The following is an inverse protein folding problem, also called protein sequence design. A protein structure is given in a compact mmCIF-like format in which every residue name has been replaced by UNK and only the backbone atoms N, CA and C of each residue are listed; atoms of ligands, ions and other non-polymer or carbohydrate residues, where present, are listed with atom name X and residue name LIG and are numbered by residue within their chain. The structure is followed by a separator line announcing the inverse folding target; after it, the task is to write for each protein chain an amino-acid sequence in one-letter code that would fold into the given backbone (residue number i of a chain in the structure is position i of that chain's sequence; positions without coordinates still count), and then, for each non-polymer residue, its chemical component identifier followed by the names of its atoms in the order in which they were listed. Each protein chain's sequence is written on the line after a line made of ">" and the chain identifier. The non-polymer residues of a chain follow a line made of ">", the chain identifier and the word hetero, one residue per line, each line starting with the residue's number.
data_IF_581254282168
#
_entry.id   IF_581254282168
#
_cell.length_a   1.000
_cell.length_b   1.000
_cell.length_c   1.000
_cell.angle_alpha   90.00
_cell.angle_beta   90.00
_cell.angle_gamma   90.00
#
_symmetry.space_group_name_H-M   'P 1'
#
loop_
_entity.id
_entity.type
_entity.pdbx_description
1 polymer ?
#
# COMPACT_ATOMS: atom_id res chain seq x y z
N UNK A 1 52.85 -6.98 -37.55
CA UNK A 1 54.31 -7.23 -37.06
C UNK A 1 54.79 -5.94 -36.63
N UNK A 2 55.52 -6.48 -35.82
CA UNK A 2 56.82 -5.52 -35.08
C UNK A 2 57.48 -4.56 -35.48
N UNK A 3 58.20 -3.26 -35.04
CA UNK A 3 58.39 -2.92 -33.60
C UNK A 3 59.05 -1.56 -33.87
N UNK A 4 58.70 -0.95 -32.58
CA UNK A 4 59.77 -0.50 -31.89
C UNK A 4 60.70 0.91 -32.55
N UNK A 5 61.39 1.68 -31.99
CA UNK A 5 62.89 2.07 -31.40
C UNK A 5 62.71 3.77 -31.24
N UNK A 6 62.91 3.79 -30.03
CA UNK A 6 63.61 4.67 -29.52
C UNK A 6 64.11 6.16 -29.99
N UNK A 7 64.56 7.50 -29.79
CA UNK A 7 65.46 7.51 -28.27
C UNK A 7 64.83 9.28 -27.68
N UNK A 8 64.66 9.89 -26.90
CA UNK A 8 65.61 10.70 -25.47
C UNK A 8 66.64 11.06 -26.35
N UNK A 9 67.18 12.05 -25.74
CA UNK A 9 67.26 12.88 -24.04
C UNK A 9 67.34 14.47 -24.61
N UNK A 10 67.06 14.79 -23.07
CA UNK A 10 67.77 16.13 -22.18
C UNK A 10 66.58 16.79 -20.90
N UNK A 11 66.72 16.19 -19.80
CA UNK A 11 67.88 16.09 -18.60
C UNK A 11 66.59 17.33 -17.67
N UNK A 12 65.89 16.76 -16.70
CA UNK A 12 67.11 16.92 -15.33
C UNK A 12 67.29 18.10 -14.55
N UNK A 13 66.18 18.40 -13.44
CA UNK A 13 66.19 18.19 -12.01
C UNK A 13 65.33 18.26 -11.58
N UNK A 14 64.09 17.80 -10.39
CA UNK A 14 64.26 17.08 -9.31
C UNK A 14 64.80 17.27 -8.34
N UNK A 15 64.08 18.04 -6.98
CA UNK A 15 64.06 18.00 -5.92
C UNK A 15 63.29 17.58 -4.99
N UNK A 16 63.64 16.69 -3.59
CA UNK A 16 63.41 16.11 -2.77
C UNK A 16 62.83 16.49 -1.32
N UNK A 17 62.16 16.44 -0.02
CA UNK A 17 61.35 15.12 -0.11
C UNK A 17 60.43 15.55 1.29
N UNK A 18 59.12 15.07 0.93
CA UNK A 18 57.93 14.80 2.20
C UNK A 18 57.40 15.30 3.28
N UNK A 19 56.73 14.35 3.35
CA UNK A 19 55.39 14.45 4.66
C UNK A 19 53.99 15.77 4.41
N UNK A 20 53.05 15.36 4.70
CA UNK A 20 52.46 14.49 5.05
C UNK A 20 51.13 14.30 5.53
N UNK A 21 50.30 13.47 5.68
CA UNK A 21 48.60 13.42 5.59
C UNK A 21 48.05 14.16 6.58
N UNK A 22 46.88 14.62 5.68
CA UNK A 22 45.51 14.57 6.74
C UNK A 22 44.27 15.28 5.47
N UNK A 23 43.61 14.40 5.43
CA UNK A 23 42.18 15.27 4.41
C UNK A 23 40.95 15.99 5.43
N UNK A 24 40.55 16.80 5.09
CA UNK A 24 39.26 17.21 5.45
C UNK A 24 38.51 17.17 4.19
N UNK A 25 37.15 16.89 4.00
CA UNK A 25 35.62 16.83 2.92
C UNK A 25 35.53 18.29 2.74
N UNK A 26 35.77 19.05 1.61
CA UNK A 26 34.92 20.00 0.91
C UNK A 26 33.99 19.38 0.60
N UNK A 27 32.73 19.76 1.63
CA UNK A 27 31.51 19.68 0.80
C UNK A 27 30.92 20.63 0.11
N UNK A 28 30.27 20.48 -1.27
CA UNK A 28 30.39 21.30 -2.19
C UNK A 28 29.19 21.96 -2.00
N UNK A 29 28.57 23.24 -1.21
CA UNK A 29 27.77 24.09 -1.02
C UNK A 29 26.60 24.50 -2.75
N UNK A 30 25.92 23.53 -2.90
CA UNK A 30 25.02 23.81 -4.11
C UNK A 30 24.23 24.93 -3.35
N UNK A 31 24.43 26.38 -4.52
CA UNK A 31 23.41 27.46 -3.66
C UNK A 31 22.40 27.74 -4.57
N UNK A 32 21.76 27.32 -3.68
CA UNK A 32 20.12 27.57 -3.92
C UNK A 32 19.75 28.33 -4.70
N UNK A 33 19.60 28.64 -5.93
CA UNK A 33 19.01 29.91 -6.77
C UNK A 33 17.32 30.40 -6.10
N UNK A 34 17.81 31.63 -5.62
CA UNK A 34 16.88 32.17 -4.44
C UNK A 34 15.14 32.08 -5.59
N UNK A 35 14.36 31.82 -4.96
CA UNK A 35 12.86 31.87 -5.80
C UNK A 35 12.54 33.11 -6.16
N UNK A 36 11.73 32.86 -7.04
CA UNK A 36 11.03 34.22 -7.90
C UNK A 36 10.62 34.82 -6.88
N UNK A 37 9.78 34.79 -5.92
CA UNK A 37 9.07 35.36 -5.49
C UNK A 37 9.73 36.25 -4.37
N UNK A 38 11.14 35.89 -3.75
CA UNK A 38 11.72 36.38 -2.72
C UNK A 38 12.58 37.28 -3.91
N UNK A 39 12.53 37.45 -4.71
CA UNK A 39 13.61 38.15 -6.07
C UNK A 39 12.51 39.52 -5.97
N UNK A 40 11.15 39.12 -6.02
CA UNK A 40 10.34 40.23 -6.38
C UNK A 40 9.62 41.66 -5.40
N UNK A 41 9.60 41.01 -3.65
CA UNK A 41 9.00 41.55 -2.90
C UNK A 41 9.66 41.84 -1.80
N UNK A 42 10.87 42.22 -1.72
CA UNK A 42 11.90 42.58 -0.44
C UNK A 42 12.21 41.94 0.79
N UNK A 43 12.32 42.73 1.75
CA UNK A 43 13.22 41.66 2.79
C UNK A 43 12.03 41.52 4.18
N UNK A 44 12.32 40.76 4.18
CA UNK A 44 11.40 39.42 5.56
C UNK A 44 11.24 39.99 7.02
N UNK A 45 10.39 40.55 7.61
CA UNK A 45 10.16 39.97 9.08
C UNK A 45 9.09 39.11 9.50
N UNK A 46 10.16 38.53 9.85
CA UNK A 46 9.49 37.07 10.40
C UNK A 46 8.28 36.75 11.41
N UNK A 47 7.95 38.08 12.03
CA UNK A 47 6.87 38.04 12.99
C UNK A 47 5.39 38.75 12.44
N UNK A 48 5.83 39.54 11.75
CA UNK A 48 4.52 39.84 11.30
C UNK A 48 3.29 38.73 10.97
N UNK A 49 2.24 38.48 11.00
CA UNK A 49 1.02 38.26 10.41
C UNK A 49 1.09 38.78 9.07
N UNK A 50 1.13 38.52 7.76
CA UNK A 50 0.76 39.26 6.52
C UNK A 50 -0.58 39.75 6.40
N UNK A 51 -1.24 40.86 6.09
CA UNK A 51 -1.82 41.19 5.94
C UNK A 51 -2.85 40.46 5.10
N UNK A 52 -3.16 39.45 4.95
CA UNK A 52 -3.61 38.24 4.17
C UNK A 52 -4.22 36.69 5.09
N UNK A 53 -4.71 36.03 4.52
CA UNK A 53 -5.26 34.93 4.86
C UNK A 53 -4.26 33.60 4.64
N UNK A 54 -4.39 33.58 5.77
CA UNK A 54 -3.52 32.15 6.03
C UNK A 54 -3.90 30.99 6.35
N UNK A 55 -3.11 29.62 5.65
CA UNK A 55 -3.59 28.32 5.70
C UNK A 55 -2.52 27.60 5.99
N UNK A 56 -2.93 26.99 7.13
CA UNK A 56 -1.95 26.43 8.14
C UNK A 56 -2.21 25.05 8.55
N UNK A 57 -3.49 24.70 9.06
CA UNK A 57 -3.57 23.45 10.04
C UNK A 57 -3.91 22.58 8.60
N UNK A 58 -3.77 22.78 7.62
CA UNK A 58 -4.61 22.03 6.62
C UNK A 58 -4.00 21.01 5.86
N UNK A 59 -4.89 19.67 6.18
CA UNK A 59 -4.05 18.28 5.45
C UNK A 59 -4.81 18.09 4.37
N UNK A 60 -4.25 16.64 3.48
CA UNK A 60 -4.85 15.95 2.16
C UNK A 60 -5.41 14.76 2.74
N UNK A 61 -6.40 14.08 2.91
CA UNK A 61 -6.23 13.01 3.10
C UNK A 61 -7.78 11.84 2.38
N UNK A 62 -7.22 10.85 2.22
CA UNK A 62 -8.35 9.45 2.07
C UNK A 62 -9.11 8.75 2.95
N UNK A 63 -9.76 8.95 3.43
CA UNK A 63 -10.55 8.71 4.73
C UNK A 63 -10.30 9.11 5.67
N UNK A 64 -9.26 8.40 6.64
CA UNK A 64 -8.66 8.80 7.59
C UNK A 64 -7.48 8.58 7.56
N UNK A 65 -6.65 8.06 6.55
CA UNK A 65 -5.43 8.12 5.55
C UNK A 65 -4.50 9.67 5.59
N UNK A 66 -3.52 10.15 5.78
CA UNK A 66 -2.92 11.04 5.11
C UNK A 66 -2.54 10.91 3.83
N UNK A 67 -2.65 11.96 2.84
CA UNK A 67 -2.13 11.81 1.34
C UNK A 67 -0.75 12.63 1.24
N UNK A 68 0.14 12.30 1.15
CA UNK A 68 1.84 13.09 0.98
C UNK A 68 1.67 12.92 -1.03
N UNK A 69 2.58 14.32 -1.15
CA UNK A 69 2.76 14.28 -2.55
C UNK A 69 1.39 14.39 -3.35
N UNK A 70 0.04 15.45 -2.82
CA UNK A 70 -0.33 15.78 -3.58
C UNK A 70 -0.32 17.18 -4.26
N UNK A 71 -0.41 17.42 -5.35
CA UNK A 71 0.02 18.78 -5.61
C UNK A 71 -1.47 20.07 -5.54
N UNK A 72 -0.89 21.14 -4.91
CA UNK A 72 -1.90 22.06 -4.53
C UNK A 72 -1.77 23.47 -5.33
N UNK A 73 -2.52 23.92 -6.12
CA UNK A 73 -2.50 24.66 -6.79
C UNK A 73 -3.17 25.93 -6.50
N UNK A 74 -2.51 26.81 -6.41
CA UNK A 74 -3.56 28.23 -6.07
C UNK A 74 -3.62 28.95 -7.44
N UNK A 75 -4.81 29.17 -7.99
CA UNK A 75 -5.21 29.39 -8.77
C UNK A 75 -6.06 31.40 -9.09
N UNK A 76 -5.81 32.44 -9.58
CA UNK A 76 -6.58 33.50 -10.14
C UNK A 76 -6.74 33.29 -11.12
N UNK A 77 -7.80 33.99 -11.79
CA UNK A 77 -8.55 33.53 -12.78
C UNK A 77 -7.97 32.84 -14.32
N UNK A 78 -7.35 31.56 -12.95
CA UNK A 78 -7.46 29.96 -14.44
C UNK A 78 -5.65 29.96 -14.21
N UNK A 79 -5.13 31.23 -13.94
CA UNK A 79 -3.82 31.15 -13.88
C UNK A 79 -3.14 30.66 -12.76
N UNK A 80 -2.39 29.97 -12.74
CA UNK A 80 -1.72 29.83 -11.24
C UNK A 80 -0.95 30.90 -10.82
N UNK A 81 -0.89 30.99 -9.68
CA UNK A 81 -0.47 32.35 -8.62
C UNK A 81 1.09 31.56 -7.70
N UNK A 82 0.26 30.33 -6.89
CA UNK A 82 1.36 29.85 -6.10
C UNK A 82 0.80 27.64 -6.01
N UNK A 83 1.87 27.03 -6.29
CA UNK A 83 1.82 25.72 -6.36
C UNK A 83 3.12 24.84 -5.07
N UNK A 84 2.40 24.10 -4.56
CA UNK A 84 2.81 23.09 -3.35
C UNK A 84 2.61 21.83 -3.41
N UNK A 85 3.33 20.89 -2.85
CA UNK A 85 3.29 19.88 -2.93
C UNK A 85 2.95 19.29 -1.10
N UNK A 86 1.98 18.19 -0.49
CA UNK A 86 1.55 17.96 0.41
C UNK A 86 2.86 17.27 1.27
N UNK A 87 2.99 17.82 2.28
CA UNK A 87 4.13 16.80 2.69
C UNK A 87 3.57 15.00 3.32
N UNK A 88 4.78 14.73 3.85
CA UNK A 88 4.73 13.13 4.45
C UNK A 88 3.46 13.17 5.40
N UNK A 89 3.28 13.85 6.08
CA UNK A 89 2.08 14.11 6.89
C UNK A 89 0.26 14.51 5.64
N UNK A 90 0.47 14.80 4.70
CA UNK A 90 -0.62 14.98 3.65
C UNK A 90 -0.70 16.95 4.12
N UNK A 91 0.13 17.79 4.65
CA UNK A 91 -0.32 18.35 5.65
C UNK A 91 0.04 19.87 4.55
N UNK A 92 0.06 20.68 3.90
CA UNK A 92 0.46 21.89 3.22
C UNK A 92 0.16 23.45 4.13
N UNK A 93 1.05 24.60 3.45
CA UNK A 93 0.44 25.56 3.32
C UNK A 93 0.70 26.98 2.83
N UNK A 94 -0.59 27.56 2.41
CA UNK A 94 -0.29 28.74 1.46
C UNK A 94 -1.14 30.06 2.12
N UNK A 95 -0.70 31.12 1.66
CA UNK A 95 -1.39 32.51 1.93
C UNK A 95 -1.66 33.46 1.23
N UNK A 96 -3.05 33.73 1.37
CA UNK A 96 -3.54 34.38 -0.48
C UNK A 96 -3.97 35.64 0.18
N UNK A 97 -3.44 36.75 -0.62
CA UNK A 97 -3.98 38.24 -0.83
C UNK A 97 -5.46 38.63 -0.72
N UNK A 98 -5.80 39.56 0.07
CA UNK A 98 -7.05 40.19 -0.07
C UNK A 98 -7.38 40.57 -1.19
N UNK A 99 -8.56 41.00 -1.75
CA UNK A 99 -9.35 41.46 -2.54
C UNK A 99 -9.12 40.54 -4.14
N UNK A 100 -8.56 39.24 -3.61
CA UNK A 100 -9.47 37.98 -4.89
C UNK A 100 -9.88 36.99 -4.98
N UNK A 101 -10.22 36.37 -5.83
CA UNK A 101 -11.04 35.26 -5.38
C UNK A 101 -10.46 34.15 -5.97
N UNK A 102 -10.28 33.21 -5.71
CA UNK A 102 -8.95 32.10 -5.19
C UNK A 102 -9.64 30.68 -5.92
N UNK A 103 -9.42 29.70 -6.71
CA UNK A 103 -9.33 28.30 -6.60
C UNK A 103 -8.10 27.18 -6.75
N UNK A 104 -8.04 26.45 -5.29
CA UNK A 104 -7.35 25.82 -4.86
C UNK A 104 -7.61 24.58 -5.51
N UNK A 105 -7.25 24.11 -6.67
CA UNK A 105 -6.89 22.87 -7.56
C UNK A 105 -5.95 21.94 -6.60
N UNK A 106 -6.28 20.74 -5.82
CA UNK A 106 -5.89 19.42 -5.73
C UNK A 106 -5.67 18.37 -6.60
N UNK A 107 -4.36 18.31 -7.29
CA UNK A 107 -4.33 16.66 -8.49
C UNK A 107 -2.94 15.87 -7.70
N UNK A 108 -3.15 14.38 -8.17
CA UNK A 108 -2.07 13.49 -8.18
C UNK A 108 -2.76 12.54 -8.38
N UNK A 109 -1.95 11.66 -9.07
CA UNK A 109 -1.73 10.70 -9.90
C UNK A 109 -2.71 9.65 -9.38
N UNK A 110 -3.81 9.18 -10.14
CA UNK A 110 -4.64 7.54 -9.34
C UNK A 110 -5.38 8.49 -8.09
N UNK A 111 -5.89 9.91 -8.55
CA UNK A 111 -6.98 10.23 -7.73
C UNK A 111 -7.28 11.61 -8.97
N UNK A 112 -9.11 11.57 -8.18
CA UNK A 112 -10.19 12.73 -9.14
C UNK A 112 -9.45 13.58 -8.32
N UNK A 113 -9.13 14.75 -9.36
CA UNK A 113 -8.37 16.09 -9.44
C UNK A 113 -10.03 17.31 -8.58
N UNK A 114 -10.08 17.98 -7.60
CA UNK A 114 -10.94 18.69 -6.83
C UNK A 114 -10.41 19.84 -6.63
N UNK A 115 -11.27 20.42 -5.99
CA UNK A 115 -11.34 21.99 -6.11
C UNK A 115 -11.96 23.11 -4.88
N UNK A 116 -11.28 23.67 -4.40
CA UNK A 116 -11.85 24.90 -3.01
C UNK A 116 -11.88 26.10 -3.79
N UNK A 117 -13.15 26.57 -3.76
CA UNK A 117 -13.07 28.12 -3.71
C UNK A 117 -12.90 29.28 -2.54
N UNK A 118 -11.82 29.59 -2.56
CA UNK A 118 -11.82 30.83 -1.38
C UNK A 118 -12.38 32.59 -1.45
N UNK A 119 -12.97 33.20 -1.55
CA UNK A 119 -13.92 34.61 -2.09
C UNK A 119 -13.10 35.89 -0.95
N UNK A 120 -12.54 36.62 -1.62
CA UNK A 120 -11.69 37.47 -0.72
C UNK A 120 -12.06 38.81 -1.11
N UNK A 121 -13.22 39.28 -2.26
CA UNK A 121 -13.17 40.10 -2.74
C UNK A 121 -13.83 41.19 -1.92
N UNK A 122 -15.04 40.83 -1.35
CA UNK A 122 -15.77 41.79 -0.83
C UNK A 122 -15.21 42.28 0.80
N UNK A 123 -13.79 41.93 1.18
CA UNK A 123 -13.52 42.57 2.25
C UNK A 123 -13.67 44.19 2.33
N UNK A 124 -14.46 44.51 3.57
CA UNK A 124 -14.01 46.26 4.08
C UNK A 124 -12.68 46.41 4.48
N UNK A 125 -12.50 47.62 3.72
CA UNK A 125 -10.97 48.16 4.12
C UNK A 125 -10.28 48.11 5.12
N UNK A 126 -10.82 48.18 6.35
CA UNK A 126 -10.68 48.47 7.40
C UNK A 126 -10.47 47.06 8.30
N UNK A 127 -11.44 45.89 7.69
CA UNK A 127 -11.38 44.25 8.12
C UNK A 127 -9.26 44.03 7.40
N UNK A 128 -9.50 44.87 6.28
CA UNK A 128 -7.77 44.19 5.69
C UNK A 128 -6.21 44.85 6.27
N UNK A 129 -7.12 45.87 7.75
CA UNK A 129 -5.46 46.19 8.84
C UNK A 129 -5.13 44.71 9.36
N UNK A 130 -5.50 43.32 9.30
CA UNK A 130 -5.17 42.82 10.27
C UNK A 130 -5.12 41.30 9.44
N UNK A 131 -4.10 40.05 9.39
CA UNK A 131 -4.70 39.21 8.85
C UNK A 131 -5.26 38.27 9.74
N UNK A 132 -5.53 37.13 9.10
CA UNK A 132 -6.75 36.26 9.41
C UNK A 132 -6.18 34.18 9.03
N UNK A 133 -6.36 33.60 9.82
CA UNK A 133 -6.53 32.40 9.79
C UNK A 133 -7.24 31.25 9.79
N UNK A 134 -7.51 31.06 8.23
CA UNK A 134 -8.56 29.59 7.74
C UNK A 134 -9.08 29.02 8.61
N UNK A 135 -7.86 28.37 10.12
CA UNK A 135 -8.32 27.15 10.95
C UNK A 135 -7.90 25.67 10.54
N UNK A 136 -8.76 24.99 11.02
CA UNK A 136 -8.99 23.58 10.58
C UNK A 136 -9.35 23.09 9.17
N UNK A 137 -8.56 23.00 8.30
CA UNK A 137 -8.41 22.58 6.71
C UNK A 137 -8.80 21.26 6.49
N UNK A 138 -9.62 20.47 5.61
CA UNK A 138 -9.64 19.06 5.41
C UNK A 138 -10.04 18.79 4.30
N UNK A 139 -8.68 18.33 3.37
CA UNK A 139 -9.41 17.95 1.94
C UNK A 139 -9.26 16.54 1.89
N UNK A 140 -10.85 15.93 1.07
CA UNK A 140 -10.96 14.54 1.26
C UNK A 140 -10.82 14.75 -0.08
N UNK A 141 -9.77 13.45 -0.84
CA UNK A 141 -9.08 13.07 -1.87
C UNK A 141 -10.26 11.54 -2.33
N UNK A 142 -10.60 11.47 -3.43
CA UNK A 142 -11.24 10.06 -3.92
C UNK A 142 -10.01 9.80 -5.00
N UNK A 143 -10.11 8.15 -5.00
CA UNK A 143 -9.44 7.72 -6.15
C UNK A 143 -9.87 7.75 -7.40
N UNK A 144 -9.43 8.11 -8.30
CA UNK A 144 -10.04 7.76 -9.77
C UNK A 144 -9.79 6.15 -10.20
N UNK A 145 -10.48 5.50 -10.63
CA UNK A 145 -10.81 4.39 -11.51
C UNK A 145 -11.41 4.83 -13.70
N UNK A 146 -10.80 3.71 -14.03
CA UNK A 146 -11.26 4.09 -14.97
C UNK A 146 -12.60 4.14 -15.54
N UNK A 147 -13.36 4.99 -16.43
CA UNK A 147 -14.71 4.77 -16.60
C UNK A 147 -15.21 5.73 -15.72
N UNK A 148 -14.96 6.49 -14.31
CA UNK A 148 -15.99 6.90 -13.52
C UNK A 148 -16.12 8.30 -14.55
N UNK A 149 -17.59 8.47 -14.04
CA UNK A 149 -17.39 9.76 -14.61
C UNK A 149 -17.08 10.58 -13.35
N UNK A 150 -16.28 12.01 -13.95
CA UNK A 150 -15.69 12.75 -12.89
C UNK A 150 -16.07 14.31 -13.28
N UNK A 151 -17.02 14.96 -13.96
CA UNK A 151 -17.53 15.99 -14.15
C UNK A 151 -18.05 16.58 -12.83
N UNK A 152 -18.82 15.72 -11.97
CA UNK A 152 -19.31 16.59 -10.52
C UNK A 152 -17.88 17.15 -9.40
N UNK A 153 -17.10 16.03 -9.82
CA UNK A 153 -16.13 16.81 -8.99
C UNK A 153 -15.08 18.17 -9.64
N UNK A 154 -15.20 18.32 -10.52
CA UNK A 154 -14.33 19.17 -11.44
C UNK A 154 -15.53 20.71 -10.86
N UNK A 155 -15.96 20.70 -10.10
CA UNK A 155 -16.95 21.60 -9.44
C UNK A 155 -16.56 21.91 -7.88
N UNK A 156 -16.19 22.95 -6.96
CA UNK A 156 -15.46 23.19 -6.16
C UNK A 156 -16.79 22.51 -5.17
N UNK A 157 -15.93 21.92 -4.10
CA UNK A 157 -16.71 21.04 -2.82
C UNK A 157 -16.79 21.79 -1.95
N UNK A 158 -15.54 22.46 -1.60
CA UNK A 158 -16.54 23.56 -0.86
C UNK A 158 -16.28 25.19 -1.20
N UNK A 159 -16.63 26.21 -0.29
CA UNK A 159 -16.73 27.73 -0.88
C UNK A 159 -16.56 28.10 0.92
N UNK A 160 -15.38 29.08 0.78
CA UNK A 160 -15.09 30.05 1.52
C UNK A 160 -15.40 31.11 1.26
N UNK A 161 -15.99 32.60 2.38
CA UNK A 161 -16.13 33.67 2.25
C UNK A 161 -15.80 34.65 3.44
N UNK A 162 -15.84 35.96 3.37
CA UNK A 162 -15.59 37.40 4.43
C UNK A 162 -17.24 37.36 4.57
N UNK A 163 -17.47 37.08 5.68
CA UNK A 163 -18.77 37.49 6.31
C UNK A 163 -18.24 38.71 7.23
N UNK A 164 -19.31 39.66 6.51
CA UNK A 164 -19.36 40.91 7.00
C UNK A 164 -19.58 41.18 8.80
N UNK A 165 -20.55 40.35 8.86
CA UNK A 165 -21.48 40.27 10.19
C UNK A 165 -20.53 39.52 11.65
N UNK A 166 -19.88 38.43 10.70
CA UNK A 166 -18.84 37.64 11.84
C UNK A 166 -17.40 38.26 12.12
N UNK A 167 -17.13 39.04 10.66
CA UNK A 167 -15.86 39.93 10.58
C UNK A 167 -14.44 38.54 10.46
N UNK A 168 -14.71 37.45 9.85
CA UNK A 168 -13.93 35.95 9.96
C UNK A 168 -14.56 35.55 8.14
N UNK A 169 -12.89 35.14 7.70
CA UNK A 169 -13.05 34.34 6.32
C UNK A 169 -14.20 32.85 7.16
N UNK A 170 -15.03 32.45 6.54
CA UNK A 170 -16.02 31.21 7.01
C UNK A 170 -16.45 30.51 5.68
N UNK A 171 -16.54 29.27 6.33
CA UNK A 171 -17.43 27.84 5.48
C UNK A 171 -18.75 28.43 4.92
N UNK A 172 -19.06 28.46 3.52
CA UNK A 172 -20.67 28.07 3.05
C UNK A 172 -21.15 26.68 3.41
N UNK A 173 -21.82 27.12 4.28
CA UNK A 173 -22.34 25.49 5.12
C UNK A 173 -23.49 25.67 3.59
N UNK A 174 -24.80 26.19 3.34
CA UNK A 174 -25.60 25.68 2.70
C UNK A 174 -25.07 25.17 1.23
N UNK A 175 -24.16 25.88 0.83
CA UNK A 175 -23.12 25.63 -0.80
C UNK A 175 -22.31 24.29 -0.47
N UNK A 176 -21.76 23.85 0.59
CA UNK A 176 -21.30 22.64 1.00
C UNK A 176 -21.68 21.80 1.16
N UNK A 177 -23.61 21.58 2.23
CA UNK A 177 -24.65 20.66 2.19
C UNK A 177 -25.14 20.58 0.55
N UNK A 178 -25.17 21.10 -0.08
CA UNK A 178 -25.76 21.14 -1.62
C UNK A 178 -24.49 19.88 -2.06
N UNK A 179 -23.09 20.85 -2.24
CA UNK A 179 -22.45 19.68 -3.10
C UNK A 179 -22.33 18.26 -2.36
N UNK A 180 -22.27 18.32 -0.66
CA UNK A 180 -21.63 17.08 -0.42
C UNK A 180 -23.29 15.90 -1.02
N UNK A 181 -24.22 16.22 -1.36
CA UNK A 181 -25.51 15.67 -1.92
C UNK A 181 -25.58 15.53 -3.29
N UNK A 182 -24.81 16.28 -4.05
CA UNK A 182 -24.50 15.81 -5.69
C UNK A 182 -23.08 15.09 -5.73
N UNK A 183 -22.57 15.30 -4.79
CA UNK A 183 -20.98 14.19 -4.91
C UNK A 183 -20.93 12.72 -4.25
N UNK A 184 -22.20 12.40 -3.16
CA UNK A 184 -22.38 11.45 -3.05
C UNK A 184 -23.52 10.58 -3.87
N UNK A 185 -24.24 11.22 -4.45
CA UNK A 185 -24.76 10.67 -5.76
C UNK A 185 -24.07 10.65 -6.58
N UNK A 186 -23.34 11.12 -7.10
CA UNK A 186 -21.94 10.69 -8.76
C UNK A 186 -21.19 9.48 -7.43
N UNK A 187 -20.85 9.32 -6.61
CA UNK A 187 -20.16 8.87 -6.15
C UNK A 187 -20.54 7.26 -6.13
N UNK A 188 -22.45 7.13 -5.77
CA UNK A 188 -23.27 5.92 -6.11
C UNK A 188 -23.57 6.01 -7.05
N UNK A 189 -23.25 6.87 -8.18
CA UNK A 189 -23.23 6.43 -9.79
C UNK A 189 -22.31 5.68 -9.97
N UNK A 190 -21.41 6.17 -9.73
CA UNK A 190 -19.64 5.63 -10.47
C UNK A 190 -19.51 4.13 -9.57
N UNK A 191 -20.16 3.55 -8.49
CA UNK A 191 -19.79 2.46 -7.57
C UNK A 191 -19.90 1.47 -8.64
N UNK A 192 -20.62 0.83 -9.37
CA UNK A 192 -21.33 -0.27 -9.71
C UNK A 192 -19.81 0.06 -11.12
N UNK A 193 -19.13 1.03 -11.41
CA UNK A 193 -17.88 0.77 -12.15
C UNK A 193 -16.50 0.34 -11.51
N UNK A 194 -16.84 1.40 -10.05
CA UNK A 194 -15.68 0.89 -9.08
C UNK A 194 -15.64 -0.60 -8.89
N UNK A 195 -16.62 -1.49 -8.43
CA UNK A 195 -17.07 -2.64 -8.24
C UNK A 195 -16.81 -3.50 -9.81
N UNK A 196 -17.59 -2.89 -10.70
CA UNK A 196 -16.30 -3.89 -12.36
C UNK A 196 -15.07 -3.96 -12.19
N UNK A 197 -14.29 -2.85 -11.97
CA UNK A 197 -12.92 -2.76 -12.44
C UNK A 197 -12.47 -3.57 -10.70
N UNK A 198 -13.08 -3.87 -9.96
CA UNK A 198 -12.75 -4.70 -8.67
C UNK A 198 -12.34 -5.78 -9.05
N UNK A 199 -13.83 -6.54 -9.15
CA UNK A 199 -13.94 -7.95 -9.90
C UNK A 199 -13.38 -8.00 -11.08
N UNK A 200 -12.95 -7.30 -12.53
CA UNK A 200 -12.11 -7.74 -13.30
C UNK A 200 -10.43 -8.02 -12.67
N UNK A 201 -9.99 -7.03 -11.62
CA UNK A 201 -8.26 -7.19 -11.19
C UNK A 201 -8.75 -8.76 -10.39
N UNK A 202 -9.47 -8.64 -9.68
CA UNK A 202 -9.51 -10.02 -8.60
C UNK A 202 -9.84 -11.31 -10.18
N UNK A 203 -10.38 -11.34 -11.08
CA UNK A 203 -10.49 -12.17 -12.14
C UNK A 203 -9.22 -12.78 -12.33
N UNK A 204 -8.41 -11.44 -13.07
CA UNK A 204 -7.05 -11.46 -13.72
C UNK A 204 -6.32 -11.96 -12.84
N UNK A 205 -6.18 -11.88 -10.92
CA UNK A 205 -5.61 -12.28 -10.26
C UNK A 205 -5.86 -13.31 -9.97
N UNK A 206 -7.24 -14.04 -9.84
CA UNK A 206 -7.09 -15.51 -10.03
C UNK A 206 -7.05 -16.32 -11.19
N UNK A 207 -6.69 -15.94 -12.28
CA UNK A 207 -6.30 -16.31 -14.12
C UNK A 207 -4.80 -16.43 -13.35
N UNK A 208 -4.19 -15.23 -12.84
CA UNK A 208 -2.87 -15.62 -12.83
C UNK A 208 -2.55 -16.52 -11.82
N UNK A 209 -3.64 -16.43 -10.63
CA UNK A 209 -3.06 -17.79 -9.66
C UNK A 209 -2.83 -19.30 -9.83
N UNK A 210 -4.23 -19.01 -10.91
CA UNK A 210 -4.13 -20.46 -11.79
C UNK A 210 -3.09 -20.92 -12.64
N UNK A 211 -2.81 -20.37 -13.12
CA UNK A 211 -1.46 -20.30 -14.69
C UNK A 211 -0.34 -20.14 -13.49
N UNK A 212 -0.08 -19.58 -12.19
CA UNK A 212 0.96 -20.14 -11.34
C UNK A 212 0.96 -21.58 -10.34
N UNK A 213 0.07 -21.74 -10.47
CA UNK A 213 -0.21 -23.24 -9.80
C UNK A 213 -0.11 -24.11 -11.18
N UNK A 214 -0.80 -24.24 -11.92
CA UNK A 214 -0.21 -25.16 -13.10
C UNK A 214 0.91 -24.78 -13.50
N UNK A 215 1.57 -24.13 -13.91
CA UNK A 215 3.12 -23.86 -14.25
C UNK A 215 4.05 -24.66 -13.51
N UNK A 216 3.76 -24.72 -12.29
CA UNK A 216 4.61 -25.03 -10.83
C UNK A 216 3.78 -26.76 -11.02
N UNK A 217 2.83 -27.47 -11.07
CA UNK A 217 2.93 -28.70 -11.73
C UNK A 217 3.65 -29.35 -12.42
N UNK A 218 3.29 -28.37 -13.47
CA UNK A 218 4.38 -29.12 -14.77
C UNK A 218 5.31 -29.67 -14.54
N UNK A 219 6.02 -27.80 -13.78
CA UNK A 219 7.75 -27.83 -13.77
C UNK A 219 7.75 -29.41 -12.61
N UNK A 220 7.30 -29.46 -11.86
CA UNK A 220 7.22 -30.85 -10.50
C UNK A 220 7.23 -32.25 -11.62
N UNK A 221 6.19 -32.00 -12.34
CA UNK A 221 6.76 -33.37 -13.23
C UNK A 221 7.52 -33.12 -14.52
N UNK A 222 8.34 -32.37 -14.71
CA UNK A 222 9.60 -31.94 -15.30
C UNK A 222 9.03 -31.96 -16.82
N UNK A 223 7.75 -31.53 -17.03
CA UNK A 223 7.06 -30.70 -18.40
C UNK A 223 7.54 -29.72 -18.66
N UNK A 224 9.01 -29.24 -18.67
CA UNK A 224 9.89 -27.88 -18.68
C UNK A 224 8.84 -27.06 -19.87
N UNK A 225 8.31 -27.53 -20.87
CA UNK A 225 7.79 -26.76 -22.15
C UNK A 225 6.65 -26.16 -22.04
N UNK A 226 5.90 -27.02 -21.15
CA UNK A 226 4.26 -26.45 -20.60
C UNK A 226 4.25 -25.86 -19.59
N UNK A 227 5.26 -26.47 -18.35
CA UNK A 227 5.36 -25.11 -17.08
C UNK A 227 6.09 -24.14 -18.05
N UNK A 228 6.77 -23.95 -19.17
CA UNK A 228 7.55 -22.10 -19.40
C UNK A 228 6.21 -21.72 -19.88
N UNK A 229 5.36 -22.48 -20.78
CA UNK A 229 4.02 -21.71 -21.60
C UNK A 229 3.23 -21.29 -20.42
N UNK A 230 2.96 -22.43 -19.31
CA UNK A 230 1.90 -21.36 -17.95
C UNK A 230 2.86 -20.43 -17.62
N UNK A 231 3.57 -20.23 -17.19
CA UNK A 231 4.36 -18.90 -16.54
C UNK A 231 4.45 -17.60 -17.60
N UNK A 232 4.87 -17.81 -18.87
CA UNK A 232 4.53 -17.24 -20.01
C UNK A 232 3.14 -16.28 -20.16
N UNK A 233 2.32 -17.22 -19.79
CA UNK A 233 0.45 -16.00 -19.52
C UNK A 233 0.68 -15.75 -18.63
N UNK A 234 1.14 -16.34 -17.54
CA UNK A 234 1.30 -15.56 -16.34
C UNK A 234 2.15 -14.21 -16.29
N UNK A 235 2.71 -14.16 -16.57
CA UNK A 235 3.67 -13.19 -17.04
C UNK A 235 2.90 -12.16 -18.40
N UNK A 236 1.99 -12.38 -18.75
CA UNK A 236 1.07 -11.41 -19.92
C UNK A 236 0.00 -10.66 -18.87
N UNK A 237 -0.48 -11.21 -17.98
CA UNK A 237 -1.13 -10.81 -16.92
C UNK A 237 -0.40 -9.78 -16.09
N UNK A 238 0.78 -10.24 -15.68
CA UNK A 238 1.33 -9.42 -14.95
C UNK A 238 3.03 -9.53 -14.81
N UNK A 239 3.09 -8.53 -16.61
CA UNK A 239 4.95 -8.29 -16.57
C UNK A 239 5.45 -7.59 -15.77
N UNK A 240 5.58 -7.23 -14.58
CA UNK A 240 6.27 -6.86 -13.60
C UNK A 240 6.12 -8.08 -12.66
N UNK A 241 5.86 -9.36 -12.65
CA UNK A 241 6.11 -10.43 -11.44
C UNK A 241 7.13 -11.09 -12.13
N UNK A 242 8.44 -11.06 -10.52
CA UNK A 242 9.82 -11.50 -10.79
C UNK A 242 9.47 -12.83 -10.60
N UNK A 243 8.83 -13.46 -9.86
CA UNK A 243 8.48 -14.84 -9.56
C UNK A 243 8.48 -15.83 -11.40
N UNK A 244 7.14 -15.87 -12.09
CA UNK A 244 7.08 -16.56 -13.48
C UNK A 244 8.28 -16.27 -14.21
N UNK A 245 8.92 -15.06 -13.94
CA UNK A 245 10.37 -14.51 -15.00
C UNK A 245 11.27 -15.31 -14.36
N UNK A 246 11.42 -15.72 -13.11
CA UNK A 246 12.66 -16.40 -12.63
C UNK A 246 12.54 -17.65 -13.09
N UNK A 247 11.35 -18.07 -12.70
CA UNK A 247 11.14 -19.65 -12.84
C UNK A 247 11.29 -20.21 -14.40
N UNK A 248 10.66 -19.37 -15.81
CA UNK A 248 11.08 -19.35 -17.16
C UNK A 248 12.90 -19.64 -17.32
N UNK A 249 13.67 -18.32 -16.48
CA UNK A 249 14.77 -18.54 -16.89
C UNK A 249 15.35 -20.10 -16.49
N UNK A 250 14.95 -20.87 -15.11
CA UNK A 250 15.72 -22.03 -14.72
C UNK A 250 14.76 -22.93 -15.93
N UNK A 251 13.75 -22.56 -16.08
CA UNK A 251 13.58 -23.80 -17.36
C UNK A 251 14.18 -23.87 -18.38
N UNK A 252 14.60 -22.80 -19.10
CA UNK A 252 15.36 -22.08 -20.57
C UNK A 252 16.55 -23.00 -20.48
N UNK A 253 17.28 -22.66 -18.93
CA UNK A 253 18.62 -23.47 -19.08
C UNK A 253 18.55 -25.09 -18.37
N UNK A 254 18.09 -25.49 -17.98
CA UNK A 254 17.02 -27.17 -17.88
C UNK A 254 17.10 -27.53 -19.23
N UNK A 255 16.13 -27.17 -20.17
CA UNK A 255 15.98 -27.38 -21.23
C UNK A 255 17.34 -27.28 -22.84
N UNK A 256 17.86 -26.41 -22.26
CA UNK A 256 19.33 -25.92 -22.88
C UNK A 256 19.73 -27.11 -22.65
N UNK A 257 20.48 -27.78 -21.72
CA UNK A 257 21.40 -28.79 -21.12
C UNK A 257 22.25 -27.91 -19.90
N UNK A 258 22.31 -26.46 -20.26
CA UNK A 258 23.45 -25.83 -20.01
C UNK A 258 23.80 -25.62 -18.95
N UNK A 259 22.31 -25.52 -17.94
CA UNK A 259 22.13 -24.64 -16.87
C UNK A 259 23.36 -25.76 -15.58
N UNK A 260 24.57 -25.42 -15.64
CA UNK A 260 25.53 -25.30 -14.37
C UNK A 260 25.11 -25.87 -13.12
N UNK A 261 25.44 -26.64 -12.39
CA UNK A 261 24.87 -27.68 -11.12
C UNK A 261 24.87 -25.92 -10.28
N UNK A 262 26.20 -25.24 -10.11
CA UNK A 262 26.88 -23.41 -9.64
C UNK A 262 24.86 -22.67 -10.30
N UNK A 263 24.90 -22.81 -11.10
CA UNK A 263 23.71 -21.72 -11.40
C UNK A 263 22.35 -22.29 -11.00
N UNK A 264 22.04 -23.69 -11.11
CA UNK A 264 20.64 -24.17 -10.40
C UNK A 264 20.72 -23.75 -8.64
N UNK A 265 21.59 -24.05 -8.14
CA UNK A 265 21.92 -24.16 -6.82
C UNK A 265 21.79 -22.41 -6.67
N UNK A 266 22.35 -21.48 -6.92
CA UNK A 266 22.28 -20.06 -6.90
C UNK A 266 20.76 -19.45 -7.15
N UNK A 267 20.11 -19.64 -8.26
CA UNK A 267 18.68 -20.09 -8.31
C UNK A 267 17.80 -20.02 -7.38
N UNK A 268 18.18 -21.72 -6.99
CA UNK A 268 16.99 -22.41 -6.17
C UNK A 268 17.68 -21.30 -4.62
N UNK A 269 18.89 -20.87 -4.09
CA UNK A 269 19.46 -20.45 -2.76
C UNK A 269 18.24 -19.17 -3.20
N UNK A 270 17.90 -17.99 -4.24
CA UNK A 270 17.62 -16.78 -4.39
C UNK A 270 16.11 -17.11 -3.77
N UNK A 271 15.83 -18.30 -4.75
CA UNK A 271 14.54 -18.27 -4.14
C UNK A 271 13.71 -18.81 -3.04
N UNK A 272 15.00 -19.53 -2.55
CA UNK A 272 14.57 -19.93 -0.69
C UNK A 272 14.85 -18.65 -0.13
N UNK A 273 15.54 -18.01 -0.13
CA UNK A 273 16.14 -16.29 0.58
C UNK A 273 14.54 -15.65 0.27
N UNK A 274 13.91 -15.56 -0.97
CA UNK A 274 13.22 -14.64 -1.01
C UNK A 274 11.46 -14.90 -0.30
N UNK A 275 11.39 -16.85 -0.10
CA UNK A 275 10.37 -17.09 0.27
C UNK A 275 10.56 -17.00 1.77
N UNK A 276 11.21 -17.07 2.26
CA UNK A 276 11.88 -17.37 3.76
C UNK A 276 11.62 -15.87 3.86
N UNK A 277 12.18 -14.60 3.44
CA UNK A 277 12.23 -13.07 3.86
C UNK A 277 10.46 -12.41 3.72
N UNK A 278 9.57 -13.31 2.57
CA UNK A 278 8.20 -13.24 2.43
C UNK A 278 7.72 -13.94 3.64
N UNK A 279 8.03 -14.79 4.67
CA UNK A 279 7.95 -15.76 5.27
C UNK A 279 7.01 -16.56 4.87
N UNK A 280 7.12 -17.22 3.73
CA UNK A 280 6.90 -18.41 3.26
C UNK A 280 6.98 -19.83 3.60
N UNK A 281 7.67 -19.82 4.78
CA UNK A 281 8.63 -20.94 5.29
C UNK A 281 8.55 -22.62 5.01
N UNK A 282 7.14 -22.67 4.31
CA UNK A 282 6.98 -24.15 3.81
C UNK A 282 7.74 -23.70 2.52
N UNK A 283 7.62 -22.99 1.38
CA UNK A 283 8.23 -22.78 0.01
C UNK A 283 9.82 -22.71 0.52
N UNK A 284 9.82 -21.71 1.10
CA UNK A 284 11.35 -21.94 1.80
C UNK A 284 12.46 -23.07 1.74
N UNK A 285 11.50 -23.71 2.95
CA UNK A 285 12.17 -25.39 2.96
C UNK A 285 11.90 -25.92 1.72
N UNK A 286 10.47 -26.11 0.74
CA UNK A 286 10.98 -27.00 -0.54
C UNK A 286 11.92 -26.61 -1.19
N UNK A 287 12.80 -25.34 -1.69
CA UNK A 287 13.43 -24.77 -2.17
C UNK A 287 14.85 -25.14 -1.95
N UNK A 288 14.82 -24.97 -0.10
CA UNK A 288 16.45 -25.13 0.32
C UNK A 288 16.48 -26.70 0.11
N UNK A 289 15.58 -27.57 0.08
CA UNK A 289 15.12 -28.93 0.41
C UNK A 289 15.98 -29.40 -1.40
N UNK A 290 15.68 -28.72 -2.52
CA UNK A 290 15.80 -28.43 -3.80
C UNK A 290 17.49 -28.19 -3.88
N UNK A 291 18.03 -27.62 -3.22
CA UNK A 291 19.06 -26.73 -3.54
C UNK A 291 20.19 -27.48 -2.83
N UNK A 292 19.77 -28.43 -1.84
CA UNK A 292 20.68 -29.51 -1.35
C UNK A 292 20.96 -31.01 -2.13
N UNK A 293 19.95 -30.93 -2.92
CA UNK A 293 19.87 -31.75 -4.20
C UNK A 293 21.35 -31.57 -5.12
N UNK A 294 21.38 -30.19 -5.80
CA UNK A 294 21.99 -29.73 -6.66
C UNK A 294 23.47 -29.50 -5.93
N UNK A 295 23.72 -28.95 -4.51
CA UNK A 295 25.08 -29.29 -3.68
C UNK A 295 24.73 -29.63 -3.00
N UNK A 296 25.13 -31.10 -2.75
CA UNK A 296 25.42 -31.62 -1.59
C UNK A 296 26.30 -31.19 0.06
N UNK A 297 27.41 -30.12 -0.54
CA UNK A 297 28.05 -30.07 0.33
C UNK A 297 28.23 -28.97 1.44
N UNK A 298 27.25 -27.64 0.80
CA UNK A 298 26.91 -26.46 1.27
C UNK A 298 26.32 -26.77 2.48
N UNK A 299 26.36 -25.85 3.29
CA UNK A 299 26.09 -26.27 5.01
C UNK A 299 24.71 -24.95 4.97
N UNK A 300 24.51 -24.02 3.94
CA UNK A 300 23.71 -22.64 4.16
C UNK A 300 22.18 -22.88 4.35
N UNK A 301 21.94 -24.19 3.23
CA UNK A 301 19.98 -24.49 2.88
C UNK A 301 19.48 -25.20 3.98
N UNK A 302 20.75 -26.03 4.85
CA UNK A 302 20.49 -27.14 5.91
C UNK A 302 20.27 -25.85 6.99
N UNK A 303 21.19 -24.94 7.10
CA UNK A 303 20.88 -23.98 8.37
C UNK A 303 19.98 -22.83 8.36
N UNK A 304 19.55 -23.03 6.85
CA UNK A 304 17.86 -22.01 6.82
C UNK A 304 16.63 -22.79 7.21
N UNK A 305 16.59 -24.24 6.85
CA UNK A 305 15.90 -25.39 7.11
C UNK A 305 15.95 -25.62 8.56
N UNK A 306 16.96 -25.38 9.54
CA UNK A 306 17.15 -25.20 10.94
C UNK A 306 16.30 -24.03 11.57
N UNK A 307 16.40 -22.60 10.91
CA UNK A 307 16.17 -21.70 11.23
C UNK A 307 14.38 -21.88 10.94
N UNK A 308 13.91 -22.30 9.43
CA UNK A 308 12.55 -22.63 9.55
C UNK A 308 11.99 -23.75 10.69
N UNK A 309 12.53 -24.39 10.86
CA UNK A 309 12.06 -25.53 11.74
C UNK A 309 11.41 -24.93 13.57
N UNK A 310 13.10 -24.15 13.48
CA UNK A 310 12.85 -23.44 14.89
C UNK A 310 11.53 -22.57 14.79
N UNK A 311 11.53 -21.64 14.16
CA UNK A 311 10.19 -20.92 14.26
C UNK A 311 8.90 -21.61 13.54
N UNK A 312 8.74 -22.01 13.10
CA UNK A 312 7.40 -23.45 13.16
C UNK A 312 7.30 -24.11 14.87
N UNK A 313 8.50 -24.44 14.90
CA UNK A 313 8.05 -24.79 16.59
C UNK A 313 7.74 -23.60 17.74
N UNK A 314 8.38 -23.02 17.91
CA UNK A 314 8.12 -21.12 18.24
C UNK A 314 6.69 -20.70 18.14
N UNK A 315 6.30 -20.99 16.75
CA UNK A 315 4.64 -20.26 16.37
C UNK A 315 3.73 -21.20 17.41
N UNK A 316 4.25 -22.94 16.89
CA UNK A 316 3.29 -23.86 17.63
C UNK A 316 3.32 -23.96 19.08
N UNK A 317 4.31 -23.12 19.44
CA UNK A 317 4.31 -23.09 21.38
C UNK A 317 3.56 -21.95 21.86
N UNK A 318 3.65 -20.83 21.33
CA UNK A 318 2.55 -19.26 21.64
C UNK A 318 1.45 -19.81 21.38
N UNK A 319 1.16 -20.60 20.68
CA UNK A 319 -0.33 -21.25 19.67
C UNK A 319 -1.25 -21.82 20.90
N UNK A 320 -0.68 -22.47 22.45
CA UNK A 320 -1.42 -22.92 22.65
C UNK A 320 -1.78 -22.76 24.61
N UNK A 321 -1.80 -21.18 24.26
CA UNK A 321 -2.44 -20.93 25.42
C UNK A 321 -3.72 -20.38 25.00
N UNK A 322 -4.42 -20.73 25.27
CA UNK A 322 -6.13 -20.09 25.01
C UNK A 322 -6.76 -18.37 26.16
N UNK A 323 -6.14 -17.75 24.77
CA UNK A 323 -6.36 -16.30 25.53
C UNK A 323 -8.13 -16.30 25.36
N UNK A 324 -8.80 -15.82 26.78
CA UNK A 324 -10.15 -15.86 26.61
C UNK A 324 -10.14 -14.35 26.46
N UNK A 325 -10.92 -13.59 25.36
CA UNK A 325 -11.40 -12.40 25.11
C UNK A 325 -12.95 -12.30 25.39
N UNK A 326 -13.30 -11.81 26.75
CA UNK A 326 -14.86 -11.20 26.16
C UNK A 326 -15.46 -10.07 25.94
N UNK A 327 -15.41 -10.91 24.31
CA UNK A 327 -16.16 -9.64 23.16
C UNK A 327 -17.56 -10.60 23.50
N UNK A 328 -18.37 -9.83 23.71
CA UNK A 328 -19.65 -9.93 24.13
C UNK A 328 -21.05 -10.50 22.57
N UNK A 329 -20.80 -11.40 22.14
CA UNK A 329 -20.94 -11.80 20.58
C UNK A 329 -22.26 -12.67 21.18
N UNK A 330 -23.07 -12.28 20.57
CA UNK A 330 -24.91 -13.28 20.06
C UNK A 330 -25.10 -14.19 19.25
N UNK A 331 -25.29 -15.38 19.56
CA UNK A 331 -26.12 -16.66 17.74
C UNK A 331 -27.58 -15.67 17.63
N UNK A 332 -28.44 -14.76 18.65
CA UNK A 332 -29.40 -13.95 17.86
C UNK A 332 -29.72 -13.52 16.54
N UNK A 333 -30.23 -14.67 15.82
CA UNK A 333 -30.49 -14.65 14.30
C UNK A 333 -29.49 -14.94 13.51
N UNK A 334 -29.02 -15.46 13.98
CA UNK A 334 -27.64 -16.43 13.49
C UNK A 334 -28.37 -17.87 12.70
N UNK A 335 -28.61 -18.11 11.35
CA UNK A 335 -29.65 -19.36 11.03
C UNK A 335 -28.44 -20.76 10.89
N UNK A 336 -29.04 -21.62 11.68
CA UNK A 336 -28.84 -22.93 11.36
C UNK A 336 -29.35 -24.12 10.66
N UNK A 337 -28.45 -24.72 9.76
CA UNK A 337 -29.43 -25.69 9.04
C UNK A 337 -29.52 -26.70 9.89
N UNK A 338 -30.98 -27.37 9.55
CA UNK A 338 -31.23 -28.77 10.24
C UNK A 338 -29.92 -30.08 10.59
N UNK A 339 -29.64 -30.08 9.40
CA UNK A 339 -28.69 -30.83 9.29
C UNK A 339 -27.17 -30.90 10.00
N UNK A 340 -27.04 -29.82 10.81
CA UNK A 340 -26.29 -29.11 11.33
C UNK A 340 -27.17 -29.17 13.04
N UNK A 341 -27.94 -29.26 13.43
CA UNK A 341 -28.31 -29.24 14.76
C UNK A 341 -27.60 -29.94 15.73
N UNK A 342 -27.17 -31.34 15.50
CA UNK A 342 -26.64 -32.06 16.61
C UNK A 342 -24.93 -31.52 16.77
N UNK A 343 -24.39 -31.04 15.62
CA UNK A 343 -23.29 -30.58 15.84
C UNK A 343 -23.06 -29.15 16.30
N UNK A 344 -24.03 -28.45 15.94
CA UNK A 344 -23.87 -27.38 17.11
C UNK A 344 -24.48 -27.95 18.60
N UNK A 345 -25.03 -28.80 18.83
CA UNK A 345 -25.34 -29.27 20.25
C UNK A 345 -24.19 -29.81 20.89
N UNK A 346 -23.22 -30.42 19.96
CA UNK A 346 -21.77 -30.99 20.57
C UNK A 346 -20.83 -30.19 20.88
N UNK A 347 -20.81 -29.03 19.55
CA UNK A 347 -19.82 -27.85 20.35
C UNK A 347 -20.22 -27.21 21.53
N UNK A 348 -21.69 -27.19 21.96
CA UNK A 348 -21.86 -26.24 23.38
C UNK A 348 -21.84 -27.03 24.23
N UNK A 349 -21.99 -28.74 24.28
CA UNK A 349 -21.17 -29.06 25.27
C UNK A 349 -19.51 -29.01 25.44
N UNK A 350 -18.95 -28.98 24.53
CA UNK A 350 -17.17 -29.26 24.33
C UNK A 350 -16.32 -27.51 24.58
N UNK A 351 -17.08 -26.90 24.45
CA UNK A 351 -16.65 -25.41 24.56
C UNK A 351 -17.26 -24.16 25.79
N UNK A 352 -16.61 -23.52 26.51
CA UNK A 352 -17.21 -22.74 27.19
C UNK A 352 -17.83 -21.71 26.53
N UNK A 353 -19.51 -21.18 27.60
CA UNK A 353 -19.98 -20.02 26.52
C UNK A 353 -19.06 -18.86 26.27
N UNK A 354 -19.58 -18.26 25.33
CA UNK A 354 -18.80 -16.61 24.93
C UNK A 354 -17.93 -17.34 23.57
N UNK A 355 -17.35 -16.63 23.34
CA UNK A 355 -16.21 -16.88 22.37
C UNK A 355 -15.00 -17.47 22.76
N UNK A 356 -14.43 -18.82 21.66
CA UNK A 356 -13.36 -19.88 21.75
C UNK A 356 -12.96 -18.63 20.79
N UNK A 357 -11.42 -18.70 20.26
CA UNK A 357 -10.63 -18.23 19.31
C UNK A 357 -9.38 -19.27 19.33
N UNK A 358 -8.88 -20.66 18.01
CA UNK A 358 -7.99 -20.51 18.48
C UNK A 358 -7.22 -20.78 17.04
N UNK A 359 -5.96 -20.33 16.82
CA UNK A 359 -5.15 -20.47 15.94
C UNK A 359 -4.20 -20.81 15.28
N UNK A 360 -4.60 -21.77 14.80
CA UNK A 360 -2.87 -22.83 14.01
C UNK A 360 -3.04 -23.06 13.02
N UNK A 361 -1.54 -23.73 12.48
CA UNK A 361 -1.11 -23.89 11.11
C UNK A 361 -1.73 -25.43 10.58
N UNK A 362 -2.29 -25.80 9.68
CA UNK A 362 -2.62 -27.24 9.50
C UNK A 362 -1.56 -27.23 7.96
N UNK A 363 -1.31 -27.95 7.46
CA UNK A 363 -0.20 -28.08 6.59
C UNK A 363 0.54 -26.68 6.18
N UNK A 364 0.34 -26.26 5.08
CA UNK A 364 0.82 -25.05 4.47
C UNK A 364 -0.22 -23.70 5.20
N UNK A 365 -1.62 -24.58 5.63
CA UNK A 365 -2.69 -23.83 5.94
C UNK A 365 -2.30 -23.13 6.88
N UNK A 366 -2.78 -21.42 7.35
CA UNK A 366 -3.25 -20.96 8.44
C UNK A 366 -4.59 -20.78 8.90
N UNK A 367 -5.09 -21.22 10.23
CA UNK A 367 -6.27 -21.35 10.01
C UNK A 367 -6.93 -20.85 11.45
N UNK A 368 -7.75 -19.48 11.58
CA UNK A 368 -8.59 -18.99 12.62
C UNK A 368 -9.68 -19.80 12.31
N UNK A 369 -9.91 -20.65 13.95
CA UNK A 369 -11.10 -20.78 14.04
C UNK A 369 -11.91 -20.27 15.28
N UNK A 370 -13.41 -20.11 15.20
CA UNK A 370 -13.51 -19.32 16.23
C UNK A 370 -15.23 -20.28 16.30
N UNK A 371 -15.16 -19.86 17.64
CA UNK A 371 -16.81 -20.99 18.27
C UNK A 371 -17.33 -19.93 19.19
N UNK A 372 -18.37 -20.12 18.82
CA UNK A 372 -19.02 -18.89 19.87
C UNK A 372 -20.25 -19.86 20.27
N UNK A 373 -20.25 -19.89 21.85
CA UNK A 373 -21.59 -20.39 22.35
C UNK A 373 -22.60 -19.68 22.81
N UNK A 374 -24.00 -20.01 22.60
CA UNK A 374 -24.71 -19.23 23.63
C UNK A 374 -25.87 -20.27 24.08
N UNK A 375 -25.90 -21.01 25.27
CA UNK A 375 -26.78 -21.43 25.73
C UNK A 375 -26.37 -22.76 25.43
N UNK A 376 -27.37 -23.76 24.65
CA UNK A 376 -26.80 -24.96 24.20
C UNK A 376 -26.36 -24.81 22.92
N UNK A 377 -26.44 -24.38 22.45
CA UNK A 377 -26.22 -23.88 20.93
C UNK A 377 -24.43 -23.58 20.98
N UNK A 378 -23.71 -24.09 20.32
CA UNK A 378 -22.28 -23.42 19.48
C UNK A 378 -22.28 -23.50 18.09
N UNK A 379 -22.05 -22.44 17.41
CA UNK A 379 -21.84 -22.49 16.14
C UNK A 379 -20.27 -22.25 16.07
N UNK A 380 -19.41 -23.15 14.82
CA UNK A 380 -18.15 -22.92 14.50
C UNK A 380 -17.70 -22.16 13.07
N UNK A 381 -17.00 -21.12 12.88
CA UNK A 381 -16.62 -20.32 11.67
C UNK A 381 -15.01 -21.20 11.96
N UNK A 382 -14.92 -21.39 10.71
CA UNK A 382 -12.88 -21.28 10.14
C UNK A 382 -12.78 -20.16 8.54
N UNK A 383 -11.80 -19.20 9.41
CA UNK A 383 -10.70 -19.17 7.77
C UNK A 383 -9.82 -19.47 7.89
N UNK A 384 -9.90 -19.74 6.62
CA UNK A 384 -8.41 -20.74 6.16
C UNK A 384 -7.65 -20.25 4.91
N UNK A 385 -6.45 -19.37 5.21
CA UNK A 385 -5.56 -18.34 4.78
C UNK A 385 -4.52 -19.62 4.03
N UNK A 386 -4.48 -20.24 2.79
CA UNK A 386 -3.10 -20.73 2.10
C UNK A 386 -2.25 -19.85 1.95
N UNK A 387 -1.22 -20.51 1.90
CA UNK A 387 0.39 -20.14 1.39
C UNK A 387 0.24 -19.14 0.32
N UNK A 388 -0.56 -20.00 -0.48
CA UNK A 388 -0.64 -19.36 -1.95
C UNK A 388 -1.73 -18.18 -2.03
N UNK A 389 -1.99 -18.01 -1.29
CA UNK A 389 -2.92 -16.74 -1.04
C UNK A 389 -4.61 -17.04 -1.38
N UNK A 390 -5.10 -18.50 -1.48
CA UNK A 390 -6.44 -19.17 -1.28
C UNK A 390 -6.87 -18.41 0.23
N UNK A 391 -8.09 -17.85 0.00
CA UNK A 391 -8.53 -17.64 1.59
C UNK A 391 -10.06 -17.95 1.60
N UNK A 392 -10.59 -19.45 2.31
CA UNK A 392 -11.39 -19.65 2.26
C UNK A 392 -12.39 -19.52 4.00
N UNK A 393 -13.53 -19.41 4.16
CA UNK A 393 -14.80 -19.34 4.80
C UNK A 393 -15.71 -20.63 5.08
N UNK A 394 -15.36 -21.21 6.69
CA UNK A 394 -16.77 -21.99 6.49
C UNK A 394 -17.60 -21.97 7.69
N UNK A 395 -18.73 -22.51 7.65
CA UNK A 395 -19.81 -22.33 9.06
C UNK A 395 -20.10 -23.96 9.27
N UNK A 396 -20.11 -24.13 10.64
CA UNK A 396 -20.22 -25.44 10.95
C UNK A 396 -19.39 -26.49 9.75
N UNK A 397 -18.88 -26.55 9.21
CA UNK A 397 -17.80 -27.50 8.49
C UNK A 397 -18.06 -27.30 7.10
N UNK A 398 -19.38 -26.21 6.66
CA UNK A 398 -19.75 -26.16 5.23
C UNK A 398 -19.31 -25.04 5.10
N UNK A 399 -18.57 -25.09 3.21
CA UNK A 399 -18.28 -23.58 3.10
C UNK A 399 -19.21 -22.56 3.28
N UNK A 400 -18.55 -21.19 3.25
CA UNK A 400 -19.22 -20.05 3.53
C UNK A 400 -18.37 -18.53 3.00
N UNK A 401 -19.14 -17.45 3.16
CA UNK A 401 -18.72 -16.39 2.32
C UNK A 401 -17.99 -15.48 3.66
N UNK A 402 -16.90 -14.45 3.19
CA UNK A 402 -16.09 -13.84 3.68
C UNK A 402 -17.29 -12.40 4.63
N UNK A 403 -18.57 -12.02 3.99
CA UNK A 403 -19.62 -11.55 4.34
C UNK A 403 -20.06 -12.15 5.46
N UNK A 404 -20.28 -13.40 5.42
CA UNK A 404 -21.19 -14.41 6.76
C UNK A 404 -20.09 -14.59 7.92
N UNK A 405 -18.83 -14.61 7.39
CA UNK A 405 -17.31 -14.60 8.44
C UNK A 405 -17.48 -13.23 9.31
N UNK A 406 -17.84 -12.31 8.44
CA UNK A 406 -17.85 -10.93 8.62
C UNK A 406 -18.77 -10.71 9.83
N UNK A 407 -19.99 -10.76 9.68
CA UNK A 407 -21.23 -9.92 10.10
C UNK A 407 -21.26 -10.97 11.32
N UNK A 408 -21.28 -12.57 11.39
CA UNK A 408 -21.38 -13.62 12.26
C UNK A 408 -20.49 -13.40 13.32
N UNK A 409 -19.29 -14.01 12.53
CA UNK A 409 -18.04 -14.34 13.44
C UNK A 409 -17.11 -13.21 13.96
N UNK A 410 -17.16 -12.51 13.88
CA UNK A 410 -16.88 -11.07 13.75
C UNK A 410 -17.69 -9.79 14.66
N UNK A 411 -19.02 -9.82 14.19
CA UNK A 411 -19.93 -8.63 14.34
C UNK A 411 -19.48 -7.25 14.37
N UNK A 412 -18.76 -7.18 13.21
CA UNK A 412 -18.71 -5.89 13.03
C UNK A 412 -19.08 -5.23 11.43
#
# INVERSE_FOLDING_TARGET
>A
MSKQVRSIVSILIVFFVVCGVQAQDEKTKKEKKTPLSKRLWGGYDSNAIEKNLVIKDAFVKEGERTVANVLVEVKLNKSNVDSMLTDKTGGFETDLRFDYKYLLKFSKAGFVTKYVEIDLTNMPTESKSQGYDLGRFQMSMIRYTEGMDIQEYNIPVARYYFDNRTRMVTLDRDYLKNRKQQIEKQKVANQSVIASVEEEKDELQEEYNILIRDADIEFEAKDYQLAKSYYKEAMKLKPLAEYPRTQIKIIDGLLDGKLADDEKYKALIAQADEAYELNENAEAKKMYLAAIKVNTTDAYPRDQIKKIDALLVAKNAKSKSPKKENVNLSLKGVEISSDRAAFCSDLAKKYPQGLTEEKYMEGSKSITRRIIVEGDIGVEYKHVVHNWGGNYFFKNGKPTTRFTWQKEALQN
#
